data_IF_173798735880
#
_entry.id   IF_173798735880
#
_cell.length_a   1.000
_cell.length_b   1.000
_cell.length_c   1.000
_cell.angle_alpha   90.00
_cell.angle_beta   90.00
_cell.angle_gamma   90.00
#
_symmetry.space_group_name_H-M   'P 1'
#
loop_
_entity.id
_entity.type
_entity.pdbx_description
1 polymer ?
#
# COMPACT_ATOMS: atom_id res chain seq x y z
N UNK A 1 -1.52 -8.59 39.59
CA UNK A 1 -1.27 -10.01 39.55
C UNK A 1 0.05 -9.50 38.63
N UNK A 2 1.00 -10.46 38.94
CA UNK A 2 2.25 -10.08 38.44
C UNK A 2 2.56 -10.76 36.98
N UNK A 3 3.39 -9.45 36.62
CA UNK A 3 3.55 -9.35 35.22
C UNK A 3 4.94 -10.87 34.81
N UNK A 4 4.46 -12.01 34.41
CA UNK A 4 5.36 -12.82 33.94
C UNK A 4 5.97 -12.54 32.52
N UNK A 5 7.32 -11.48 33.02
CA UNK A 5 8.42 -11.43 31.84
C UNK A 5 9.39 -12.39 31.23
N UNK A 6 8.66 -13.45 31.42
CA UNK A 6 10.04 -15.08 30.97
C UNK A 6 9.68 -15.15 29.71
N UNK A 7 10.88 -15.05 28.85
CA UNK A 7 10.77 -15.30 27.39
C UNK A 7 10.05 -16.79 27.19
N UNK A 8 9.39 -16.63 26.09
CA UNK A 8 8.45 -17.56 25.95
C UNK A 8 9.49 -19.12 25.68
N UNK A 9 9.48 -20.00 26.01
CA UNK A 9 10.15 -21.44 26.21
C UNK A 9 9.74 -21.86 24.55
N UNK A 10 11.19 -22.10 24.20
CA UNK A 10 11.74 -22.64 22.89
C UNK A 10 10.23 -23.45 22.64
N UNK A 11 9.39 -24.77 23.22
CA UNK A 11 8.79 -25.16 23.11
C UNK A 11 7.08 -24.54 22.93
N UNK A 12 7.25 -23.20 23.18
CA UNK A 12 5.45 -22.33 23.38
C UNK A 12 5.59 -21.40 21.95
N UNK A 13 6.96 -21.20 21.47
CA UNK A 13 7.32 -20.52 20.13
C UNK A 13 7.31 -21.63 18.99
N UNK A 14 7.25 -22.93 19.11
CA UNK A 14 7.21 -23.78 17.98
C UNK A 14 5.79 -23.70 18.06
N UNK A 15 4.94 -24.21 19.60
CA UNK A 15 3.45 -24.48 19.74
C UNK A 15 2.57 -23.00 18.64
N UNK A 16 3.30 -21.86 19.18
CA UNK A 16 2.17 -20.25 18.57
C UNK A 16 2.87 -20.62 16.93
N UNK A 17 3.88 -20.84 16.63
CA UNK A 17 4.18 -21.31 15.33
C UNK A 17 3.16 -22.17 14.45
N UNK A 18 3.21 -23.54 14.79
CA UNK A 18 2.11 -24.31 14.94
C UNK A 18 0.45 -24.13 14.64
N UNK A 19 -0.04 -22.76 15.31
CA UNK A 19 -0.85 -22.13 15.57
C UNK A 19 -1.28 -21.37 14.70
N UNK A 20 -0.57 -21.25 14.00
CA UNK A 20 -0.57 -19.86 12.86
C UNK A 20 -0.48 -18.56 13.95
N UNK A 21 -0.44 -18.50 15.04
CA UNK A 21 -0.14 -16.98 15.80
C UNK A 21 1.74 -16.50 16.18
N UNK A 22 2.15 -16.29 14.86
CA UNK A 22 3.27 -15.26 15.04
C UNK A 22 3.27 -14.01 15.26
N UNK A 23 4.18 -13.72 16.72
CA UNK A 23 3.73 -11.93 16.84
C UNK A 23 4.24 -11.33 15.51
N UNK A 24 3.31 -10.69 14.79
CA UNK A 24 3.85 -9.78 13.79
C UNK A 24 3.69 -8.31 13.82
N UNK A 25 4.72 -7.49 13.04
CA UNK A 25 4.87 -6.06 12.70
C UNK A 25 4.27 -6.18 12.21
N UNK A 26 3.21 -5.51 12.01
CA UNK A 26 2.10 -4.86 11.05
C UNK A 26 2.86 -3.64 9.91
N UNK A 27 3.98 -3.47 10.27
CA UNK A 27 4.19 -2.00 9.82
C UNK A 27 5.46 -3.04 8.65
N UNK A 28 6.11 -3.65 8.57
CA UNK A 28 7.43 -4.18 7.98
C UNK A 28 6.69 -4.76 6.56
N UNK A 29 5.32 -5.37 6.55
CA UNK A 29 4.88 -6.03 5.31
C UNK A 29 3.88 -4.63 4.97
N UNK A 30 3.60 -3.59 5.48
CA UNK A 30 3.20 -2.49 4.90
C UNK A 30 4.08 -1.42 4.40
N UNK A 31 5.05 -1.19 5.03
CA UNK A 31 5.91 -0.58 4.16
C UNK A 31 6.81 -1.23 2.98
N UNK A 32 6.70 -2.52 3.04
CA UNK A 32 7.19 -3.41 1.29
C UNK A 32 6.04 -3.34 0.48
N UNK A 33 4.94 -3.73 0.74
CA UNK A 33 4.00 -3.32 -0.27
C UNK A 33 4.04 -1.56 -0.12
N UNK A 34 4.18 -1.26 -0.07
CA UNK A 34 3.98 0.59 -0.22
C UNK A 34 4.78 0.86 -1.24
N UNK A 35 6.35 0.48 -0.48
CA UNK A 35 7.28 0.60 -1.36
C UNK A 35 7.39 0.11 -3.53
N UNK A 36 7.26 -1.09 -2.89
CA UNK A 36 6.62 -2.18 -4.20
C UNK A 36 5.70 -1.67 -4.87
N UNK A 37 4.47 -1.11 -4.62
CA UNK A 37 3.74 -0.39 -5.61
C UNK A 37 4.05 0.58 -6.13
N UNK A 38 4.87 1.96 -5.35
CA UNK A 38 5.32 3.05 -5.59
C UNK A 38 6.74 2.75 -6.62
N UNK A 39 7.38 1.85 -6.28
CA UNK A 39 8.46 2.14 -7.16
C UNK A 39 8.34 1.29 -8.67
N UNK A 40 6.79 0.26 -8.68
CA UNK A 40 6.01 0.37 -9.95
C UNK A 40 5.49 1.25 -10.76
N UNK A 41 4.72 1.99 -9.46
CA UNK A 41 4.16 3.26 -10.49
C UNK A 41 4.98 3.93 -11.38
N UNK A 42 5.88 4.62 -10.26
CA UNK A 42 7.68 4.85 -11.38
C UNK A 42 7.96 4.56 -12.56
N UNK A 43 8.05 3.33 -12.33
CA UNK A 43 8.64 2.09 -13.81
C UNK A 43 7.27 2.18 -14.92
N UNK A 44 6.24 2.19 -14.45
CA UNK A 44 5.03 2.23 -15.67
C UNK A 44 4.50 3.32 -15.36
N UNK A 45 5.33 4.58 -15.28
CA UNK A 45 4.82 6.14 -15.57
C UNK A 45 4.61 6.47 -16.90
N UNK A 46 6.05 6.49 -17.49
CA UNK A 46 5.85 6.95 -18.86
C UNK A 46 4.77 6.22 -19.30
N UNK A 47 4.44 5.11 -19.72
CA UNK A 47 3.83 4.11 -20.55
C UNK A 47 2.60 4.54 -19.95
N UNK A 48 1.92 4.91 -18.98
CA UNK A 48 0.74 5.35 -18.63
C UNK A 48 0.42 6.86 -18.76
N UNK A 49 1.30 7.67 -18.45
CA UNK A 49 0.90 8.81 -18.84
C UNK A 49 1.00 8.90 -20.17
N UNK A 50 1.35 8.11 -21.30
CA UNK A 50 1.46 8.61 -22.78
C UNK A 50 -0.18 7.79 -23.36
N UNK A 51 -1.04 6.56 -22.77
CA UNK A 51 -1.37 6.15 -22.98
C UNK A 51 -3.30 6.83 -22.30
N UNK A 52 -2.82 7.84 -20.77
CA UNK A 52 -4.25 8.30 -20.53
C UNK A 52 -3.93 9.80 -21.15
N UNK A 53 -2.97 10.37 -21.95
CA UNK A 53 -2.86 11.61 -23.01
C UNK A 53 -3.56 11.04 -24.68
N UNK A 54 -3.26 9.78 -24.82
CA UNK A 54 -3.82 8.88 -25.84
C UNK A 54 -5.29 8.84 -26.01
N UNK A 55 -5.94 8.76 -24.86
CA UNK A 55 -7.03 8.43 -24.00
C UNK A 55 -8.06 9.81 -24.43
N UNK A 56 -7.59 11.25 -24.03
CA UNK A 56 -7.76 12.14 -23.58
C UNK A 56 -7.97 12.60 -25.44
N UNK A 57 -6.83 12.66 -26.05
CA UNK A 57 -6.99 12.56 -27.23
C UNK A 57 -7.92 11.61 -28.28
N UNK A 58 -8.41 10.50 -27.92
CA UNK A 58 -9.21 9.55 -29.08
C UNK A 58 -10.65 10.06 -29.31
N UNK A 59 -10.92 10.38 -28.50
CA UNK A 59 -12.42 11.29 -28.69
C UNK A 59 -12.36 12.56 -29.90
N UNK A 60 -10.97 13.12 -30.20
CA UNK A 60 -10.67 14.54 -30.37
C UNK A 60 -10.66 13.60 -32.22
N UNK A 61 -9.88 12.38 -32.23
CA UNK A 61 -9.71 11.97 -33.03
C UNK A 61 -10.72 10.90 -34.58
N UNK A 62 -11.88 10.75 -33.52
CA UNK A 62 -12.91 10.21 -33.61
C UNK A 62 -14.74 11.30 -34.11
N UNK A 63 -13.94 12.66 -34.06
CA UNK A 63 -15.41 13.32 -34.59
C UNK A 63 -16.57 13.49 -35.80
N UNK A 64 -15.58 12.25 -36.70
CA UNK A 64 -16.67 12.10 -37.56
C UNK A 64 -16.66 10.89 -37.52
N UNK A 65 -17.03 10.12 -36.72
CA UNK A 65 -17.35 8.37 -36.72
C UNK A 65 -18.64 8.57 -35.96
N UNK A 66 -19.46 7.60 -36.62
CA UNK A 66 -20.86 7.66 -35.46
C UNK A 66 -20.65 7.79 -34.40
N UNK A 67 -21.39 8.34 -33.69
CA UNK A 67 -21.20 8.89 -32.06
C UNK A 67 -21.23 6.73 -31.33
N UNK A 68 -21.91 6.38 -31.43
CA UNK A 68 -22.00 4.70 -30.82
C UNK A 68 -20.35 4.29 -31.14
N UNK A 69 -19.98 3.98 -32.65
CA UNK A 69 -18.75 3.62 -32.44
C UNK A 69 -17.45 4.12 -31.78
N UNK A 70 -17.58 5.76 -31.94
CA UNK A 70 -16.86 6.40 -31.47
C UNK A 70 -16.73 5.87 -29.76
N UNK A 71 -17.96 6.06 -29.44
CA UNK A 71 -18.32 5.62 -28.59
C UNK A 71 -17.63 4.21 -27.26
N UNK A 72 -18.02 3.26 -27.93
CA UNK A 72 -17.88 1.95 -27.68
C UNK A 72 -16.00 1.61 -27.65
N UNK A 73 -15.72 2.31 -28.98
CA UNK A 73 -14.32 2.38 -29.16
C UNK A 73 -13.32 3.29 -27.68
N UNK A 74 -14.25 4.14 -26.82
CA UNK A 74 -13.11 5.45 -26.22
C UNK A 74 -13.61 3.71 -24.73
N UNK A 75 -14.85 3.70 -24.58
CA UNK A 75 -14.86 2.69 -23.62
C UNK A 75 -14.16 1.77 -23.49
N UNK A 76 -14.11 1.12 -24.21
CA UNK A 76 -13.28 -0.18 -24.63
C UNK A 76 -11.94 0.36 -24.20
N UNK A 77 -11.12 0.95 -24.56
CA UNK A 77 -9.73 1.49 -24.40
C UNK A 77 -10.12 2.39 -23.19
N UNK A 78 -10.83 2.78 -22.63
CA UNK A 78 -10.62 2.92 -21.40
C UNK A 78 -10.51 1.77 -19.70
N UNK A 79 -11.46 0.69 -20.13
CA UNK A 79 -11.80 -0.39 -19.39
C UNK A 79 -10.37 -0.94 -19.59
N UNK A 80 -10.04 -1.74 -20.82
CA UNK A 80 -8.26 -2.32 -21.11
C UNK A 80 -7.36 -1.48 -20.20
N UNK A 81 -7.43 -0.42 -20.56
CA UNK A 81 -6.51 0.41 -19.43
C UNK A 81 -6.60 0.51 -17.93
N UNK A 82 -8.06 0.75 -17.53
CA UNK A 82 -8.20 0.71 -15.88
C UNK A 82 -7.69 -1.07 -16.03
N UNK A 83 -7.81 -2.12 -16.08
CA UNK A 83 -7.86 -3.69 -16.27
C UNK A 83 -6.49 -3.92 -15.86
N UNK A 84 -5.99 -3.17 -16.74
CA UNK A 84 -4.36 -3.43 -16.77
C UNK A 84 -3.25 -2.70 -15.38
N UNK A 85 -3.59 -1.57 -15.31
CA UNK A 85 -2.86 -0.53 -14.31
C UNK A 85 -3.67 -0.94 -12.84
N UNK A 86 -5.21 -1.27 -12.33
CA UNK A 86 -5.55 -2.82 -11.27
C UNK A 86 -4.99 -3.79 -11.25
N UNK A 87 -5.21 -4.25 -12.29
CA UNK A 87 -4.13 -5.57 -12.66
C UNK A 87 -3.15 -5.76 -11.66
N UNK A 88 -2.51 -5.34 -12.27
CA UNK A 88 -0.48 -4.92 -11.92
C UNK A 88 -0.53 -4.70 -10.64
N UNK A 89 -1.13 -3.55 -9.91
CA UNK A 89 -1.26 -3.23 -8.68
C UNK A 89 -1.85 -4.63 -7.46
N UNK A 90 -2.50 -5.00 -8.16
CA UNK A 90 -3.22 -5.89 -6.92
C UNK A 90 -2.64 -7.16 -7.13
N UNK A 91 -1.46 -7.53 -8.44
CA UNK A 91 -0.97 -8.81 -8.96
C UNK A 91 0.11 -8.38 -7.59
N UNK A 92 1.12 -7.37 -7.77
CA UNK A 92 2.59 -6.54 -6.50
C UNK A 92 1.87 -6.52 -5.49
N UNK A 93 0.58 -5.82 -5.14
CA UNK A 93 0.48 -6.35 -3.71
C UNK A 93 0.25 -7.97 -3.34
N UNK A 94 -0.51 -8.60 -3.91
CA UNK A 94 -0.61 -10.13 -3.33
C UNK A 94 0.91 -10.37 -3.34
N UNK A 95 1.79 -10.21 -4.28
CA UNK A 95 3.20 -11.12 -4.33
C UNK A 95 4.40 -10.28 -3.05
N UNK A 96 3.84 -9.05 -2.45
CA UNK A 96 4.38 -8.42 -2.02
C UNK A 96 3.96 -8.98 -0.32
N UNK A 97 2.82 -9.10 -0.37
CA UNK A 97 1.85 -9.18 0.70
C UNK A 97 2.80 -10.92 1.73
N UNK A 98 2.72 -12.05 0.24
CA UNK A 98 3.52 -13.26 0.43
C UNK A 98 4.28 -12.91 0.51
N UNK A 99 5.61 -12.20 0.03
CA UNK A 99 7.25 -12.47 -0.07
C UNK A 99 7.25 -11.57 1.54
N UNK A 100 6.28 -10.51 1.91
CA UNK A 100 6.73 -9.81 3.55
C UNK A 100 6.31 -10.66 4.40
N UNK A 101 5.30 -11.64 4.11
CA UNK A 101 5.14 -12.63 5.15
C UNK A 101 5.76 -13.66 5.37
N UNK A 102 7.01 -14.22 4.52
CA UNK A 102 8.11 -15.01 3.91
C UNK A 102 9.62 -14.71 4.91
N UNK A 103 9.25 -13.09 4.59
CA UNK A 103 10.56 -12.32 4.54
C UNK A 103 10.80 -12.19 6.29
N UNK A 104 9.20 -12.20 7.08
CA UNK A 104 9.25 -11.74 8.45
C UNK A 104 9.12 -13.27 9.95
N UNK A 105 8.56 -14.46 9.10
CA UNK A 105 8.76 -15.26 9.53
C UNK A 105 9.10 -16.64 9.38
N UNK A 106 9.80 -16.37 7.80
CA UNK A 106 9.92 -17.67 7.10
C UNK A 106 8.49 -18.28 6.66
N UNK A 107 8.22 -19.67 5.66
CA UNK A 107 7.30 -20.01 5.20
C UNK A 107 6.84 -20.73 6.27
N UNK A 108 5.32 -20.64 6.66
CA UNK A 108 4.80 -20.92 7.81
C UNK A 108 3.34 -21.37 7.44
N UNK A 109 3.56 -22.79 7.42
CA UNK A 109 1.83 -23.97 6.87
C UNK A 109 1.85 -24.00 8.16
N UNK A 110 0.46 -23.31 8.43
CA UNK A 110 -0.36 -23.79 9.93
C UNK A 110 -1.44 -24.17 9.10
N UNK A 111 -1.99 -25.66 9.25
CA UNK A 111 -3.51 -25.97 9.43
C UNK A 111 -4.49 -25.87 10.21
N UNK A 112 -3.59 -26.12 11.76
CA UNK A 112 -4.48 -25.37 12.45
C UNK A 112 -5.36 -23.50 12.72
N UNK A 113 -4.42 -22.85 11.53
CA UNK A 113 -4.95 -21.47 11.49
C UNK A 113 -5.87 -21.40 10.77
N UNK A 114 -6.14 -22.40 9.43
CA UNK A 114 -7.53 -22.91 8.97
C UNK A 114 -9.20 -23.56 10.02
N UNK A 115 -8.41 -24.17 10.92
CA UNK A 115 -9.81 -24.35 11.62
C UNK A 115 -10.88 -22.96 12.30
N UNK A 116 -11.84 -23.12 11.95
CA UNK A 116 -12.77 -22.19 12.75
C UNK A 116 -12.75 -22.42 14.09
N UNK A 117 -12.22 -21.00 14.93
CA UNK A 117 -12.32 -21.17 16.00
C UNK A 117 -13.32 -20.52 16.52
N UNK A 118 -14.25 -21.36 17.33
CA UNK A 118 -15.46 -20.77 17.87
C UNK A 118 -15.25 -19.70 19.39
N UNK A 119 -14.08 -19.88 19.55
CA UNK A 119 -13.80 -18.66 20.69
C UNK A 119 -13.39 -16.90 19.81
N UNK A 120 -13.25 -16.78 18.29
CA UNK A 120 -13.09 -15.68 17.90
C UNK A 120 -14.54 -15.58 17.27
N UNK A 121 -15.62 -15.92 17.42
CA UNK A 121 -16.94 -15.96 17.34
C UNK A 121 -17.35 -14.79 19.04
N UNK A 122 -16.92 -14.77 19.93
CA UNK A 122 -17.37 -14.12 20.82
C UNK A 122 -17.45 -12.45 20.93
N UNK A 123 -18.02 -11.38 20.86
CA UNK A 123 -17.98 -10.01 20.76
C UNK A 123 -17.54 -9.42 21.79
N UNK A 124 -17.71 -10.02 22.89
CA UNK A 124 -17.67 -9.53 24.25
C UNK A 124 -15.95 -9.41 24.83
N UNK A 125 -15.44 -11.00 24.45
CA UNK A 125 -14.31 -10.43 24.65
C UNK A 125 -13.18 -9.79 23.56
N UNK A 126 -14.08 -9.74 22.05
CA UNK A 126 -13.27 -8.51 21.12
C UNK A 126 -13.17 -6.98 21.95
N UNK A 127 -14.44 -6.58 22.55
CA UNK A 127 -14.77 -5.64 23.44
C UNK A 127 -13.74 -5.41 24.11
N UNK A 128 -13.64 -6.24 25.21
CA UNK A 128 -13.19 -6.30 26.22
C UNK A 128 -11.52 -6.06 26.44
N UNK A 129 -10.97 -6.49 24.62
CA UNK A 129 -9.93 -6.44 24.56
C UNK A 129 -9.35 -5.06 23.58
N UNK A 130 -10.21 -4.55 23.37
CA UNK A 130 -10.49 -3.37 22.38
C UNK A 130 -10.22 -2.16 23.52
N UNK A 131 -10.98 -2.37 24.60
CA UNK A 131 -10.19 -1.43 25.76
C UNK A 131 -9.52 -2.12 27.00
N UNK A 132 -8.50 -2.39 26.32
CA UNK A 132 -7.55 -2.74 26.97
C UNK A 132 -6.47 -1.85 27.41
N UNK A 133 -5.30 -1.85 28.54
CA UNK A 133 -4.65 -1.21 28.08
C UNK A 133 -3.44 -1.12 27.46
N UNK A 134 -3.43 -2.48 26.72
CA UNK A 134 -2.53 -2.74 25.44
C UNK A 134 -2.77 -1.87 24.42
N UNK A 135 -4.15 -1.71 23.99
CA UNK A 135 -5.06 -1.30 23.03
C UNK A 135 -4.20 0.22 23.21
N UNK A 136 -4.59 1.12 24.07
CA UNK A 136 -4.37 2.28 24.95
C UNK A 136 -2.65 2.66 24.02
N UNK A 137 -1.75 1.89 25.17
CA UNK A 137 -0.35 1.57 24.35
C UNK A 137 0.17 1.90 22.79
N UNK A 138 -1.37 0.71 22.27
CA UNK A 138 -1.12 1.18 20.75
C UNK A 138 -1.38 1.89 20.02
N UNK A 139 -2.28 2.42 20.61
CA UNK A 139 -2.89 3.74 20.22
C UNK A 139 -1.76 5.06 20.42
N UNK A 140 -1.00 4.97 21.29
CA UNK A 140 -0.37 6.32 21.36
C UNK A 140 1.37 6.03 20.59
N UNK A 141 1.65 4.87 20.53
CA UNK A 141 2.59 4.51 19.58
C UNK A 141 2.24 4.51 18.44
N UNK A 142 0.61 4.31 17.71
CA UNK A 142 0.33 4.70 16.40
C UNK A 142 0.47 6.43 16.38
N UNK A 143 0.28 7.03 17.05
CA UNK A 143 -0.21 8.48 17.07
C UNK A 143 1.02 8.88 17.21
N UNK A 144 1.87 8.52 18.21
CA UNK A 144 3.55 9.09 17.73
C UNK A 144 3.59 8.70 16.35
N UNK A 145 3.88 7.69 15.80
CA UNK A 145 4.32 7.26 14.46
C UNK A 145 3.82 8.54 13.48
N UNK A 146 2.29 8.62 13.51
CA UNK A 146 1.77 9.28 12.76
C UNK A 146 2.26 10.84 12.74
N UNK A 147 2.79 11.23 14.31
CA UNK A 147 3.63 12.56 14.22
C UNK A 147 4.55 12.90 13.56
N UNK A 148 5.51 11.68 13.71
CA UNK A 148 6.78 11.59 13.52
C UNK A 148 6.73 11.19 11.57
N UNK A 149 6.02 10.57 11.29
CA UNK A 149 6.22 10.93 9.66
C UNK A 149 5.39 12.28 9.49
N UNK A 150 4.47 12.73 9.81
CA UNK A 150 4.01 14.23 9.35
C UNK A 150 5.15 15.47 9.21
N UNK A 151 5.70 14.90 10.39
CA UNK A 151 6.96 15.70 10.58
C UNK A 151 7.85 15.58 9.43
N UNK A 152 8.72 14.18 9.12
CA UNK A 152 9.02 14.23 8.18
C UNK A 152 8.87 14.62 6.74
N UNK A 153 7.09 14.22 6.52
CA UNK A 153 7.22 14.37 5.18
C UNK A 153 6.90 16.36 4.98
N UNK A 154 6.72 17.19 6.16
CA UNK A 154 6.44 18.26 6.37
C UNK A 154 7.89 18.71 6.07
N UNK A 155 8.81 18.37 6.79
CA UNK A 155 10.39 18.66 6.77
C UNK A 155 10.77 18.60 4.84
N UNK A 156 10.14 17.10 4.04
CA UNK A 156 10.77 16.92 3.22
C UNK A 156 9.87 17.77 1.89
N UNK A 157 8.31 18.55 2.17
CA UNK A 157 8.28 19.32 1.66
C UNK A 157 8.30 20.60 1.10
N UNK A 158 8.40 21.23 2.56
CA UNK A 158 8.53 22.58 2.66
C UNK A 158 9.58 23.28 1.84
N UNK A 159 10.92 22.45 1.49
CA UNK A 159 11.62 23.22 0.70
C UNK A 159 11.37 23.14 -0.58
N UNK A 160 10.38 22.30 -1.37
CA UNK A 160 10.34 21.99 -2.75
C UNK A 160 8.95 22.32 -3.40
N UNK A 161 8.30 23.11 -1.99
CA UNK A 161 6.73 23.71 -2.24
C UNK A 161 6.48 24.60 -3.27
N UNK A 162 7.59 25.48 -3.53
CA UNK A 162 7.64 26.80 -4.80
C UNK A 162 8.44 25.85 -6.04
N UNK A 163 8.95 24.39 -6.58
CA UNK A 163 8.67 23.75 -7.71
C UNK A 163 7.24 22.99 -7.45
N UNK A 164 6.54 22.68 -6.53
CA UNK A 164 5.30 21.91 -6.99
C UNK A 164 4.47 22.70 -7.00
N UNK A 165 4.42 23.83 -7.04
CA UNK A 165 3.53 24.98 -7.15
C UNK A 165 3.80 25.85 -8.62
N UNK A 166 4.94 26.02 -9.26
CA UNK A 166 5.23 25.72 -10.06
C UNK A 166 4.88 24.32 -11.37
N UNK A 167 5.07 23.29 -11.13
CA UNK A 167 4.36 21.84 -11.65
C UNK A 167 2.67 22.00 -11.46
N UNK A 168 2.28 22.76 -11.20
CA UNK A 168 0.59 23.02 -10.84
C UNK A 168 -0.11 23.73 -12.40
N UNK A 169 1.33 24.71 -12.83
CA UNK A 169 1.32 25.80 -13.97
C UNK A 169 1.72 24.78 -15.19
N UNK A 170 2.46 23.81 -15.15
CA UNK A 170 3.04 22.99 -16.03
C UNK A 170 1.85 22.13 -16.91
N UNK A 171 2.76 21.79 -18.30
CA UNK A 171 2.28 20.47 -19.46
C UNK A 171 1.77 19.03 -18.30
N UNK A 172 1.41 18.20 -18.72
CA UNK A 172 0.79 16.75 -18.17
C UNK A 172 2.47 15.88 -18.06
N UNK A 173 3.22 16.47 -19.09
CA UNK A 173 4.30 16.01 -18.92
C UNK A 173 5.69 16.54 -18.31
N UNK A 174 5.59 17.72 -17.99
CA UNK A 174 6.50 18.19 -17.38
C UNK A 174 6.07 18.50 -15.34
N UNK A 175 4.61 18.24 -15.38
CA UNK A 175 4.30 17.99 -13.91
C UNK A 175 4.80 16.24 -13.71
N UNK A 176 4.52 15.59 -14.37
CA UNK A 176 4.87 14.50 -14.06
C UNK A 176 6.59 13.80 -13.80
N UNK A 177 7.57 14.83 -14.74
CA UNK A 177 8.80 14.61 -14.74
C UNK A 177 9.40 15.35 -13.88
N UNK A 178 8.79 16.60 -12.93
CA UNK A 178 9.11 17.43 -11.68
C UNK A 178 8.68 16.40 -10.51
N UNK A 179 7.78 15.74 -10.93
CA UNK A 179 7.32 14.61 -9.15
C UNK A 179 8.31 13.67 -9.50
N UNK A 180 8.35 12.84 -10.09
CA UNK A 180 9.64 12.24 -10.71
C UNK A 180 11.39 12.83 -9.86
N UNK A 181 11.42 13.98 -10.49
CA UNK A 181 12.67 14.70 -10.37
C UNK A 181 13.12 15.03 -8.22
N UNK A 182 11.64 15.40 -7.85
CA UNK A 182 11.37 15.54 -6.67
C UNK A 182 11.27 14.08 -5.82
N UNK A 183 11.03 13.46 -6.17
CA UNK A 183 10.73 12.04 -5.42
C UNK A 183 12.19 11.46 -5.42
N UNK A 184 13.36 11.61 -6.26
CA UNK A 184 14.24 11.28 -6.71
C UNK A 184 15.41 12.13 -5.49
N UNK A 185 15.03 13.37 -5.66
CA UNK A 185 15.54 14.24 -4.62
C UNK A 185 15.38 13.77 -3.08
N UNK A 186 14.17 13.18 -3.09
CA UNK A 186 13.90 13.36 -1.64
C UNK A 186 14.38 11.92 -1.34
N UNK A 187 14.22 11.26 -2.09
CA UNK A 187 15.57 9.56 -1.90
C UNK A 187 16.26 9.48 -1.66
N UNK A 188 17.80 10.40 -2.33
CA UNK A 188 18.97 10.64 -2.04
C UNK A 188 19.39 11.38 -0.70
N UNK A 189 18.25 12.03 0.03
CA UNK A 189 18.93 12.25 1.54
C UNK A 189 18.74 11.61 2.12
#
# INVERSE_FOLDING_TARGET
MSEKTEDATPQKLRESRKKGQVSQSQDIPKLLISIGILETLFAMVDTGMQRLQAMMLLPLTRLRDPFDHAMEEVISDSVTVMLVLVGIACAIAMLLRVVGGWVQFGPLFSTEALAPKPDALNPFNHLKNMFSARQFTQLLTSIFKAVVIGLVVWQAIMPDLGGLAQLALGDLNGFWQGVMALFMKVSRR
#
